data_IF_904048425442
#
_entry.id   IF_904048425442
#
_cell.length_a   1.000
_cell.length_b   1.000
_cell.length_c   1.000
_cell.angle_alpha   90.00
_cell.angle_beta   90.00
_cell.angle_gamma   90.00
#
_symmetry.space_group_name_H-M   'P 1'
#
loop_
_entity.id
_entity.type
_entity.pdbx_description
1 polymer ?
#
# COMPACT_ATOMS: atom_id res chain seq x y z
N UNK A 1 -27.07 -52.41 30.02
CA UNK A 1 -25.68 -51.85 30.52
C UNK A 1 -24.81 -51.79 29.27
N UNK A 2 -24.48 -52.64 28.28
CA UNK A 2 -23.35 -52.02 27.35
C UNK A 2 -24.15 -50.97 26.11
N UNK A 3 -25.29 -50.86 25.80
CA UNK A 3 -26.05 -50.42 24.93
C UNK A 3 -26.05 -48.56 25.52
N UNK A 4 -26.02 -48.92 26.90
CA UNK A 4 -26.07 -46.93 27.15
C UNK A 4 -24.81 -46.51 27.41
N UNK A 5 -23.29 -47.43 27.56
CA UNK A 5 -22.01 -46.48 27.18
C UNK A 5 -21.91 -46.58 25.97
N UNK A 6 -22.38 -47.31 24.72
CA UNK A 6 -22.08 -47.22 23.45
C UNK A 6 -22.86 -45.60 23.19
N UNK A 7 -23.71 -45.62 23.18
CA UNK A 7 -24.67 -43.77 23.64
C UNK A 7 -23.91 -42.86 24.49
N UNK A 8 -23.57 -43.26 24.97
CA UNK A 8 -22.65 -41.89 25.85
C UNK A 8 -20.86 -41.65 24.96
N UNK A 9 -21.10 -42.55 24.68
CA UNK A 9 -19.26 -42.57 24.14
C UNK A 9 -19.11 -42.05 22.51
N UNK A 10 -21.04 -42.11 22.09
CA UNK A 10 -21.49 -41.57 20.86
C UNK A 10 -21.12 -39.97 20.62
N UNK A 11 -22.28 -39.58 22.02
CA UNK A 11 -22.46 -38.25 22.13
C UNK A 11 -21.33 -37.73 22.46
N UNK A 12 -19.87 -38.35 23.37
CA UNK A 12 -18.65 -37.69 23.48
C UNK A 12 -18.40 -37.03 22.36
N UNK A 13 -18.13 -37.94 21.25
CA UNK A 13 -17.28 -37.25 20.06
C UNK A 13 -17.43 -36.29 19.31
N UNK A 14 -18.76 -35.92 19.51
CA UNK A 14 -19.55 -35.00 18.43
C UNK A 14 -19.03 -32.81 19.10
N UNK A 15 -18.51 -33.15 20.25
CA UNK A 15 -18.11 -32.20 21.06
C UNK A 15 -17.35 -31.66 21.58
N UNK A 16 -16.03 -31.79 19.95
CA UNK A 16 -14.74 -31.79 20.29
C UNK A 16 -14.35 -30.94 19.40
N UNK A 17 -15.01 -30.47 18.87
CA UNK A 17 -14.14 -29.21 17.83
C UNK A 17 -15.10 -27.52 18.08
N UNK A 18 -15.07 -27.21 19.20
CA UNK A 18 -15.24 -25.52 19.31
C UNK A 18 -14.07 -24.89 19.43
N UNK A 19 -12.41 -25.06 18.62
CA UNK A 19 -11.59 -24.25 19.11
C UNK A 19 -11.56 -22.70 18.22
N UNK A 20 -11.52 -21.57 18.81
CA UNK A 20 -11.68 -19.88 18.10
C UNK A 20 -9.88 -20.68 17.95
N UNK A 21 -9.05 -20.56 16.72
CA UNK A 21 -8.01 -20.42 16.97
C UNK A 21 -7.31 -19.03 16.89
N UNK A 22 -6.82 -18.65 17.58
CA UNK A 22 -5.94 -17.13 17.64
C UNK A 22 -4.72 -17.36 16.95
N UNK A 23 -4.78 -17.16 15.39
CA UNK A 23 -4.01 -17.12 15.07
C UNK A 23 -2.88 -15.75 15.27
N UNK A 24 -1.51 -15.96 15.29
CA UNK A 24 0.17 -14.53 15.30
C UNK A 24 -0.29 -13.85 14.32
N UNK A 25 -0.80 -12.62 14.61
CA UNK A 25 -1.35 -11.72 13.69
C UNK A 25 0.17 -10.87 13.48
N UNK A 26 0.90 -10.52 12.16
CA UNK A 26 1.48 -9.53 12.70
C UNK A 26 1.00 -8.13 12.19
N UNK A 27 1.80 -7.44 13.38
CA UNK A 27 1.36 -5.96 13.75
C UNK A 27 1.18 -5.21 12.78
N UNK A 28 0.21 -4.52 12.57
CA UNK A 28 -0.45 -3.20 10.67
C UNK A 28 0.45 -2.40 11.52
N UNK A 29 1.42 -1.68 11.42
CA UNK A 29 1.77 -0.48 11.29
C UNK A 29 1.47 0.32 10.52
N UNK A 30 0.50 1.86 11.36
CA UNK A 30 0.83 2.74 10.45
C UNK A 30 1.75 3.75 10.72
N UNK A 31 2.57 4.34 9.46
CA UNK A 31 3.55 4.89 9.02
C UNK A 31 2.63 6.21 8.96
N UNK A 32 3.39 6.97 8.07
CA UNK A 32 2.65 8.59 7.77
C UNK A 32 1.60 8.65 7.59
N UNK A 33 0.84 10.32 7.34
CA UNK A 33 -0.52 10.26 6.90
C UNK A 33 -0.31 11.92 6.36
N UNK A 34 -1.08 12.19 5.31
CA UNK A 34 -1.59 13.49 4.73
C UNK A 34 -2.50 13.29 4.44
N UNK A 35 -3.71 14.01 4.48
CA UNK A 35 -4.73 14.14 3.94
C UNK A 35 -5.71 12.46 4.22
N UNK A 36 -5.89 11.54 3.55
CA UNK A 36 -6.32 10.18 3.33
C UNK A 36 -5.26 9.65 2.47
N UNK A 37 -4.06 10.13 2.22
CA UNK A 37 -2.88 9.30 2.18
C UNK A 37 -2.38 9.01 3.17
N UNK A 38 -1.77 7.69 3.39
CA UNK A 38 -1.11 7.13 4.06
C UNK A 38 -0.15 5.58 3.93
N UNK A 39 0.78 5.45 4.89
CA UNK A 39 1.35 4.44 4.54
C UNK A 39 1.47 3.13 5.26
N UNK A 40 1.06 2.11 5.17
CA UNK A 40 1.01 1.21 6.04
C UNK A 40 2.11 0.05 5.64
N UNK A 41 2.46 -0.38 7.09
CA UNK A 41 3.69 -1.76 6.63
C UNK A 41 2.57 -3.03 7.80
N UNK A 42 3.28 -4.23 7.03
CA UNK A 42 2.63 -5.59 7.57
C UNK A 42 3.99 -6.23 7.33
N UNK A 43 5.07 -6.86 8.29
CA UNK A 43 6.31 -7.55 8.50
C UNK A 43 7.16 -6.48 7.63
N UNK A 44 7.17 -7.25 6.08
CA UNK A 44 8.03 -6.28 5.56
C UNK A 44 7.55 -5.81 4.17
N UNK A 45 6.37 -6.06 4.60
CA UNK A 45 5.51 -5.51 2.81
C UNK A 45 4.67 -4.13 3.43
N UNK A 46 5.38 -2.88 2.57
CA UNK A 46 4.67 -1.58 2.67
C UNK A 46 3.36 -1.37 1.55
N UNK A 47 3.00 -0.94 2.00
CA UNK A 47 1.51 -0.57 1.21
C UNK A 47 0.94 1.24 1.22
N UNK A 48 1.54 1.44 0.34
CA UNK A 48 1.37 3.26 0.13
C UNK A 48 -0.35 3.26 -0.49
N UNK A 49 -0.76 4.26 0.30
CA UNK A 49 -2.79 4.33 -0.14
C UNK A 49 -2.44 5.94 -0.45
N UNK A 50 -3.18 6.43 -1.54
CA UNK A 50 -3.21 7.30 -2.00
C UNK A 50 -4.38 7.63 -2.79
N UNK A 51 -4.78 9.10 -2.37
CA UNK A 51 -6.43 9.47 -2.84
C UNK A 51 -6.69 9.71 -4.54
N UNK A 52 -6.75 8.54 -5.78
CA UNK A 52 -6.97 9.18 -7.13
C UNK A 52 -7.45 10.30 -7.54
N UNK A 53 -7.10 11.14 -8.72
CA UNK A 53 -7.73 12.10 -8.81
C UNK A 53 -8.68 12.20 -9.98
N UNK A 54 -8.52 10.94 -10.36
CA UNK A 54 -9.43 10.13 -11.39
C UNK A 54 -10.45 9.90 -11.15
N UNK A 55 -11.91 10.52 -11.35
CA UNK A 55 -12.97 9.87 -11.36
C UNK A 55 -12.91 8.35 -12.67
N UNK A 56 -12.76 7.08 -12.32
CA UNK A 56 -13.14 6.12 -12.61
C UNK A 56 -14.75 6.35 -12.20
N UNK A 57 -15.87 6.05 -13.63
CA UNK A 57 -17.10 6.15 -13.13
C UNK A 57 -17.78 4.86 -12.29
N UNK A 58 -16.88 4.42 -11.56
CA UNK A 58 -17.49 3.04 -10.49
C UNK A 58 -17.18 3.96 -8.98
N UNK A 59 -18.48 3.21 -8.22
CA UNK A 59 -18.77 3.69 -7.00
C UNK A 59 -18.12 3.09 -5.87
N UNK A 60 -16.83 3.49 -5.90
CA UNK A 60 -15.60 3.11 -5.26
C UNK A 60 -15.18 3.81 -4.40
N UNK A 61 -14.72 4.21 -3.56
CA UNK A 61 -13.69 5.07 -2.81
C UNK A 61 -12.60 5.52 -3.90
N UNK A 62 -12.28 6.57 -3.71
CA UNK A 62 -11.49 7.32 -4.38
C UNK A 62 -9.89 6.55 -3.84
N UNK A 63 -9.94 6.77 -2.98
CA UNK A 63 -8.40 5.45 -2.07
C UNK A 63 -8.01 3.90 -3.12
N UNK A 64 -6.97 4.69 -3.55
CA UNK A 64 -5.88 3.75 -4.57
C UNK A 64 -5.04 3.06 -3.49
N UNK A 65 -4.03 1.67 -4.13
CA UNK A 65 -3.27 1.36 -3.44
C UNK A 65 -2.16 1.13 -4.23
N UNK A 66 -0.82 0.57 -3.90
CA UNK A 66 0.27 0.25 -4.43
C UNK A 66 0.92 -0.45 -3.13
N UNK A 67 1.54 -1.61 -3.66
CA UNK A 67 2.59 -2.61 -2.58
C UNK A 67 3.73 -3.18 -2.86
N UNK A 68 4.47 -3.22 -2.20
CA UNK A 68 5.47 -3.34 -2.61
C UNK A 68 6.56 -4.51 -1.14
N UNK A 69 7.49 -4.64 -1.07
CA UNK A 69 8.55 -5.52 -0.22
C UNK A 69 9.67 -5.19 0.00
N UNK A 70 10.13 -4.92 0.92
CA UNK A 70 11.18 -4.21 1.81
C UNK A 70 12.39 -5.02 1.95
N UNK A 71 12.90 -5.50 0.55
CA UNK A 71 13.49 -6.66 0.11
C UNK A 71 15.04 -5.50 0.67
N UNK A 72 15.78 -4.98 0.00
CA UNK A 72 16.50 -4.41 -0.25
C UNK A 72 17.09 -2.77 0.46
N UNK A 73 16.14 -2.84 1.46
CA UNK A 73 15.70 -1.35 2.31
C UNK A 73 14.99 -0.35 0.95
N UNK A 74 14.14 -0.92 0.43
CA UNK A 74 13.56 -0.46 -1.05
C UNK A 74 12.41 0.69 -0.40
N UNK A 75 11.92 0.27 1.12
CA UNK A 75 11.16 1.78 1.98
C UNK A 75 12.10 2.76 1.65
N UNK A 76 13.42 3.28 2.11
CA UNK A 76 14.21 4.41 2.08
C UNK A 76 14.67 4.50 0.83
N UNK A 77 14.75 3.68 -0.16
CA UNK A 77 15.34 3.57 -1.43
C UNK A 77 14.18 4.26 -1.99
N UNK A 78 13.06 4.03 -1.62
CA UNK A 78 11.46 4.40 -2.57
C UNK A 78 11.18 6.49 -2.23
N UNK A 79 11.83 6.49 -0.89
CA UNK A 79 11.63 7.96 0.08
C UNK A 79 12.98 8.69 -0.69
N UNK A 80 14.02 7.98 -0.85
CA UNK A 80 15.46 8.74 -1.74
C UNK A 80 15.14 8.89 -2.84
N UNK A 81 14.58 8.18 -3.69
CA UNK A 81 14.38 8.02 -5.24
C UNK A 81 13.56 9.78 -5.24
N UNK A 82 12.01 9.21 -4.55
CA UNK A 82 11.05 10.36 -4.83
C UNK A 82 11.88 12.07 -4.36
N UNK A 83 12.54 12.08 -3.06
CA UNK A 83 13.39 13.24 -2.74
C UNK A 83 13.64 13.62 -3.58
N UNK A 84 15.16 12.34 -4.38
CA UNK A 84 16.08 13.21 -5.06
C UNK A 84 15.43 13.65 -6.74
N UNK A 85 14.32 13.53 -6.72
CA UNK A 85 13.78 14.08 -7.84
C UNK A 85 13.36 15.54 -7.95
N UNK A 86 12.60 15.43 -6.51
CA UNK A 86 12.74 17.41 -6.06
C UNK A 86 13.71 18.22 -6.65
N UNK A 87 14.75 17.36 -6.74
CA UNK A 87 16.11 18.45 -6.84
C UNK A 87 16.62 18.45 -8.13
N UNK A 88 16.02 17.73 -9.26
CA UNK A 88 16.15 17.29 -10.03
C UNK A 88 16.29 18.85 -11.51
N UNK A 89 17.31 18.56 -12.17
CA UNK A 89 17.24 19.95 -13.43
C UNK A 89 17.39 19.90 -14.55
N UNK A 90 16.83 19.60 -15.42
CA UNK A 90 15.50 19.61 -15.57
C UNK A 90 14.45 18.75 -14.71
N UNK A 91 13.27 18.67 -14.51
CA UNK A 91 12.34 17.96 -13.46
C UNK A 91 11.34 16.76 -14.82
N UNK A 92 12.29 15.66 -14.69
CA UNK A 92 11.81 14.61 -15.28
C UNK A 92 10.99 13.14 -14.33
N UNK A 93 10.89 12.36 -15.06
CA UNK A 93 9.42 11.64 -14.64
C UNK A 93 10.18 10.22 -14.49
N UNK A 94 10.30 9.48 -13.20
CA UNK A 94 10.82 8.59 -12.80
C UNK A 94 10.27 7.31 -13.16
N UNK A 95 10.01 6.80 -14.05
CA UNK A 95 9.79 5.03 -14.09
C UNK A 95 9.63 4.45 -13.03
N UNK A 96 9.11 3.42 -12.21
CA UNK A 96 9.43 2.36 -11.19
C UNK A 96 8.46 0.94 -11.42
N UNK A 97 9.24 0.16 -11.72
CA UNK A 97 8.31 -1.37 -11.87
C UNK A 97 8.55 -2.05 -10.65
N UNK A 98 7.46 -1.95 -9.99
CA UNK A 98 6.70 -2.70 -8.65
C UNK A 98 6.42 -4.16 -8.95
N UNK A 99 6.44 -5.38 -8.25
CA UNK A 99 6.26 -6.82 -8.87
C UNK A 99 4.69 -7.03 -9.76
N UNK A 100 3.52 -5.85 -9.25
CA UNK A 100 2.70 -5.89 -9.51
C UNK A 100 1.91 -4.55 -10.53
N UNK A 101 2.81 -3.41 -10.46
CA UNK A 101 2.28 -2.34 -10.56
C UNK A 101 3.56 -1.85 -11.48
N UNK A 102 3.28 -0.80 -12.58
CA UNK A 102 4.04 0.23 -12.90
C UNK A 102 3.79 1.65 -12.07
N UNK A 103 5.03 2.27 -11.79
CA UNK A 103 4.54 3.36 -10.81
C UNK A 103 5.32 4.70 -11.69
N UNK A 104 4.93 5.80 -12.41
CA UNK A 104 5.53 6.85 -12.65
C UNK A 104 5.78 8.28 -11.85
N UNK A 105 6.55 8.74 -11.11
CA UNK A 105 6.53 9.58 -10.40
C UNK A 105 6.63 10.97 -11.45
N UNK A 106 5.75 12.05 -11.29
CA UNK A 106 5.54 12.77 -12.51
C UNK A 106 5.70 13.98 -11.81
N UNK A 107 6.97 14.85 -11.84
CA UNK A 107 7.61 15.95 -11.21
C UNK A 107 6.62 16.72 -11.97
N UNK A 108 5.70 17.77 -11.40
CA UNK A 108 5.25 19.49 -12.07
C UNK A 108 5.88 20.55 -11.41
N UNK A 109 5.78 21.65 -11.86
CA UNK A 109 6.42 23.18 -10.96
C UNK A 109 7.31 23.49 -11.53
N UNK A 110 8.25 24.12 -10.60
CA UNK A 110 9.75 25.09 -11.10
C UNK A 110 10.55 23.96 -10.48
N UNK A 111 11.88 24.31 -10.86
CA UNK A 111 13.09 23.50 -10.76
C UNK A 111 13.36 23.72 -9.30
N UNK A 112 13.05 25.06 -8.63
CA UNK A 112 12.87 25.23 -7.04
C UNK A 112 12.32 24.37 -6.68
N UNK A 113 12.82 23.37 -5.41
CA UNK A 113 12.35 22.62 -5.13
C UNK A 113 11.00 22.54 -3.97
N UNK A 114 10.83 23.40 -3.73
CA UNK A 114 10.18 24.45 -2.57
C UNK A 114 8.56 24.53 -3.84
N UNK A 115 8.74 24.86 -4.73
CA UNK A 115 7.45 24.57 -5.63
C UNK A 115 7.26 23.61 -6.57
N UNK A 116 7.96 22.59 -6.32
CA UNK A 116 7.94 21.23 -7.25
C UNK A 116 7.08 20.31 -6.59
N UNK A 117 6.19 19.58 -7.37
CA UNK A 117 5.14 18.49 -6.98
C UNK A 117 5.76 17.42 -7.54
N UNK A 118 4.75 16.03 -6.58
CA UNK A 118 5.36 14.96 -7.40
C UNK A 118 3.57 13.94 -7.33
N UNK A 119 3.07 13.66 -7.96
CA UNK A 119 2.47 12.87 -8.73
C UNK A 119 2.46 10.96 -8.74
N UNK A 120 2.17 10.31 -8.31
CA UNK A 120 2.19 8.84 -8.45
C UNK A 120 1.36 8.77 -9.44
N UNK A 121 1.64 7.98 -11.16
CA UNK A 121 0.93 7.73 -11.86
C UNK A 121 1.01 6.12 -11.45
N UNK A 122 -0.02 5.30 -11.33
CA UNK A 122 -0.15 3.61 -10.71
C UNK A 122 -0.82 3.53 -12.18
N UNK A 123 0.11 2.27 -12.59
CA UNK A 123 -1.01 1.16 -13.79
C UNK A 123 -0.61 -0.43 -13.10
N UNK A 124 -1.95 -1.00 -13.00
CA UNK A 124 -1.59 -2.39 -12.80
C UNK A 124 -1.04 -3.07 -13.60
N UNK A 125 -0.46 -4.27 -13.80
CA UNK A 125 0.48 -5.36 -14.43
C UNK A 125 -0.66 -6.41 -15.12
N UNK A 126 -1.79 -6.37 -14.05
CA UNK A 126 -2.95 -7.30 -14.19
C UNK A 126 -3.66 -6.95 -15.41
N UNK A 127 -3.07 -7.73 -16.90
CA UNK A 127 -4.19 -7.72 -17.87
C UNK A 127 -5.71 -7.55 -17.85
N UNK A 128 -6.89 -8.36 -16.81
CA UNK A 128 -7.93 -8.32 -16.88
C UNK A 128 -8.30 -7.06 -16.00
N UNK A 129 -7.07 -6.41 -15.11
CA UNK A 129 -7.67 -4.90 -14.17
C UNK A 129 -7.01 -3.79 -14.53
N UNK A 130 -6.37 -3.57 -15.88
CA UNK A 130 -5.80 -2.65 -16.29
C UNK A 130 -6.37 -1.46 -15.95
N UNK A 131 -6.19 -0.74 -14.84
CA UNK A 131 -6.63 0.26 -14.08
C UNK A 131 -5.08 1.36 -13.68
N UNK A 132 -5.68 2.66 -14.60
CA UNK A 132 -4.63 3.73 -14.20
C UNK A 132 -5.11 4.47 -13.05
N UNK A 133 -4.58 4.83 -12.24
CA UNK A 133 -4.74 5.79 -11.35
C UNK A 133 -4.10 7.05 -11.08
N UNK A 134 -3.99 8.08 -10.94
CA UNK A 134 -3.32 9.54 -10.54
C UNK A 134 -3.54 10.05 -9.25
N UNK A 135 -2.29 10.21 -8.44
CA UNK A 135 -2.53 10.70 -7.36
C UNK A 135 -2.89 11.95 -7.37
N UNK A 136 -3.39 12.66 -6.04
CA UNK A 136 -3.01 13.75 -5.72
C UNK A 136 -1.61 14.66 -6.26
N UNK A 137 -1.22 15.58 -6.25
CA UNK A 137 0.01 16.28 -6.09
C UNK A 137 0.43 16.03 -4.28
N UNK A 138 1.81 15.83 -4.41
CA UNK A 138 2.29 15.82 -3.15
C UNK A 138 3.26 17.05 -3.14
N UNK A 139 3.38 17.72 -2.21
CA UNK A 139 5.00 18.70 -2.16
C UNK A 139 5.93 17.94 -1.26
N UNK A 140 7.03 18.01 -1.25
CA UNK A 140 8.32 17.66 -0.49
C UNK A 140 7.92 17.56 0.64
N UNK A 141 7.47 18.66 1.57
CA UNK A 141 7.14 18.40 3.22
C UNK A 141 5.89 17.20 3.43
N UNK A 142 4.51 17.21 2.27
CA UNK A 142 4.46 16.16 2.76
C UNK A 142 4.72 14.94 2.01
N UNK A 143 5.83 14.49 1.21
CA UNK A 143 6.25 13.03 1.28
C UNK A 143 6.91 12.75 2.25
N UNK A 144 7.97 14.06 3.32
CA UNK A 144 8.63 13.64 4.06
C UNK A 144 7.56 13.17 5.74
N UNK A 145 6.14 13.91 5.66
CA UNK A 145 5.31 13.36 6.49
C UNK A 145 4.71 11.75 6.26
N UNK A 146 4.62 11.62 5.04
CA UNK A 146 4.21 10.30 4.53
C UNK A 146 5.07 9.38 4.81
N UNK A 147 6.53 9.20 4.55
CA UNK A 147 7.79 8.65 5.31
C UNK A 147 8.07 8.68 6.40
N UNK A 148 7.35 9.64 7.35
CA UNK A 148 8.04 9.82 8.74
C UNK A 148 9.85 10.02 8.47
N UNK A 149 10.05 10.94 7.79
CA UNK A 149 11.46 11.42 7.49
C UNK A 149 11.36 13.18 7.90
#
# INVERSE_FOLDING_TARGET
>A
MKRIITIAVLLLSVVSFAQIKVLETVPVEKLGKVNNNYIQKIGDEYTVYYTSIQNDDEEGSSLRKFTFKNVNNDYASLYNIIMNGFGASPLYDIKLELPNNYIWLHYTGSVLPEKATVQFMVASKEASSATSSISEPFVKDQINKLFQK
#
